data_IF_847546435509
#
_entry.id   IF_847546435509
#
_cell.length_a   1.000
_cell.length_b   1.000
_cell.length_c   1.000
_cell.angle_alpha   90.00
_cell.angle_beta   90.00
_cell.angle_gamma   90.00
#
_symmetry.space_group_name_H-M   'P 1'
#
loop_
_entity.id
_entity.type
_entity.pdbx_description
1 polymer ?
#
# COMPACT_ATOMS: atom_id res chain seq x y z
N UNK A 1 9.82 -15.80 -28.83
CA UNK A 1 10.89 -15.74 -28.49
C UNK A 1 11.15 -16.87 -27.81
N UNK A 2 10.33 -18.10 -27.34
CA UNK A 2 10.50 -18.92 -26.61
C UNK A 2 10.80 -20.11 -27.22
N UNK A 3 10.53 -20.52 -28.57
CA UNK A 3 10.54 -21.45 -29.38
C UNK A 3 12.34 -21.92 -29.54
N UNK A 4 12.80 -21.11 -30.15
CA UNK A 4 14.77 -21.44 -30.30
C UNK A 4 15.00 -21.27 -28.90
N UNK A 5 14.78 -20.76 -27.49
CA UNK A 5 15.42 -20.74 -26.46
C UNK A 5 15.13 -22.72 -25.90
N UNK A 6 13.65 -23.09 -25.77
CA UNK A 6 13.23 -24.68 -25.76
C UNK A 6 14.00 -25.06 -26.62
N UNK A 7 14.41 -25.14 -28.15
CA UNK A 7 15.48 -26.39 -28.15
C UNK A 7 16.57 -25.59 -28.19
N UNK A 8 17.44 -24.94 -28.08
CA UNK A 8 18.86 -24.77 -27.33
C UNK A 8 18.64 -25.38 -25.75
N UNK A 9 17.80 -25.42 -25.31
CA UNK A 9 18.06 -26.04 -23.85
C UNK A 9 17.42 -28.00 -23.99
N UNK A 10 16.72 -28.06 -24.63
CA UNK A 10 16.58 -29.78 -25.11
C UNK A 10 17.94 -30.07 -25.76
N UNK A 11 18.26 -29.05 -26.89
CA UNK A 11 20.08 -29.96 -27.58
C UNK A 11 21.31 -29.88 -26.48
N UNK A 12 21.11 -28.63 -25.36
CA UNK A 12 21.89 -28.98 -24.19
C UNK A 12 22.07 -29.99 -23.42
N UNK A 13 20.46 -30.27 -22.47
CA UNK A 13 20.29 -31.41 -22.17
C UNK A 13 20.19 -32.90 -22.45
N UNK A 14 20.71 -32.83 -23.56
CA UNK A 14 20.87 -34.17 -24.12
C UNK A 14 22.15 -34.39 -25.14
N UNK A 15 22.80 -33.68 -24.60
CA UNK A 15 24.02 -33.22 -25.48
C UNK A 15 25.20 -34.42 -25.54
N UNK A 16 25.28 -35.30 -24.71
CA UNK A 16 25.42 -36.60 -24.85
C UNK A 16 25.13 -37.54 -25.97
N UNK A 17 23.74 -37.92 -26.21
CA UNK A 17 22.99 -38.29 -27.14
C UNK A 17 23.45 -37.86 -28.53
N UNK A 18 23.86 -35.95 -28.65
CA UNK A 18 24.33 -35.58 -29.97
C UNK A 18 25.74 -36.09 -30.16
N UNK A 19 26.54 -35.89 -28.90
CA UNK A 19 27.84 -36.17 -29.25
C UNK A 19 27.73 -38.08 -29.29
N UNK A 20 27.10 -39.00 -28.93
CA UNK A 20 27.40 -40.24 -29.30
C UNK A 20 26.43 -40.17 -30.54
N UNK A 21 26.07 -40.23 -31.31
CA UNK A 21 25.09 -39.90 -33.04
C UNK A 21 26.31 -39.46 -33.83
N UNK A 22 27.47 -38.01 -33.02
CA UNK A 22 27.85 -37.58 -34.03
C UNK A 22 29.17 -38.67 -34.32
N UNK A 23 29.37 -39.46 -33.41
CA UNK A 23 30.60 -40.48 -33.26
C UNK A 23 30.54 -41.63 -34.02
N UNK A 24 29.28 -41.73 -34.04
CA UNK A 24 28.66 -43.07 -35.03
C UNK A 24 28.55 -42.48 -36.63
N UNK A 25 27.93 -41.28 -36.39
CA UNK A 25 28.31 -41.40 -37.90
C UNK A 25 29.39 -40.99 -38.53
N UNK A 26 30.26 -40.69 -37.41
CA UNK A 26 31.84 -40.03 -38.28
C UNK A 26 32.38 -41.74 -38.24
N UNK A 27 31.86 -42.73 -37.65
CA UNK A 27 32.35 -43.89 -37.87
C UNK A 27 32.23 -45.06 -39.03
N UNK A 28 30.52 -44.69 -39.56
CA UNK A 28 30.28 -44.96 -40.41
C UNK A 28 30.79 -44.14 -41.84
N UNK A 29 31.07 -42.80 -41.85
CA UNK A 29 31.25 -42.21 -42.74
C UNK A 29 32.75 -42.70 -43.56
N UNK A 30 33.82 -43.05 -42.26
CA UNK A 30 34.52 -43.76 -42.18
C UNK A 30 34.76 -45.45 -42.94
N UNK A 31 33.93 -45.85 -42.92
CA UNK A 31 33.82 -47.13 -43.56
C UNK A 31 33.09 -46.92 -44.72
N UNK A 32 31.99 -46.02 -44.94
CA UNK A 32 31.89 -45.72 -46.76
C UNK A 32 32.89 -45.40 -47.45
N UNK A 33 33.96 -45.03 -46.70
CA UNK A 33 34.88 -44.34 -47.61
C UNK A 33 35.87 -45.56 -47.60
N UNK A 34 35.81 -46.46 -46.85
CA UNK A 34 36.72 -47.78 -46.87
C UNK A 34 36.09 -48.67 -48.20
N UNK A 35 35.05 -48.92 -47.81
CA UNK A 35 34.28 -49.40 -49.01
C UNK A 35 33.80 -49.62 -49.91
N UNK A 36 33.73 -48.28 -50.42
CA UNK A 36 33.02 -48.05 -51.61
C UNK A 36 33.51 -46.54 -51.83
N UNK A 37 34.47 -45.80 -52.62
CA UNK A 37 34.97 -44.44 -52.89
C UNK A 37 34.49 -43.61 -53.58
N UNK A 38 33.95 -44.71 -54.69
CA UNK A 38 33.11 -44.31 -55.63
C UNK A 38 31.61 -43.43 -55.85
N UNK A 39 30.56 -44.33 -54.80
CA UNK A 39 29.84 -44.19 -54.30
C UNK A 39 29.70 -43.09 -52.74
N UNK A 40 30.71 -42.51 -52.61
CA UNK A 40 31.01 -41.99 -51.33
C UNK A 40 30.14 -40.94 -50.57
N UNK A 41 30.10 -39.61 -51.77
CA UNK A 41 29.38 -38.39 -51.72
C UNK A 41 27.56 -39.01 -50.95
N UNK A 42 27.00 -40.05 -52.02
CA UNK A 42 25.82 -40.53 -52.21
C UNK A 42 25.62 -41.11 -50.45
N UNK A 43 26.54 -42.09 -49.92
CA UNK A 43 26.26 -42.28 -48.77
C UNK A 43 26.73 -41.53 -47.72
N UNK A 44 26.94 -40.36 -47.76
CA UNK A 44 27.42 -39.81 -46.47
C UNK A 44 26.42 -38.68 -46.70
N UNK A 45 25.60 -38.38 -47.92
CA UNK A 45 24.55 -37.69 -47.74
C UNK A 45 23.09 -38.28 -47.25
N UNK A 46 23.04 -39.57 -47.76
CA UNK A 46 21.95 -40.64 -47.00
C UNK A 46 21.96 -40.93 -45.15
N UNK A 47 23.28 -40.63 -44.81
CA UNK A 47 23.79 -41.08 -43.55
C UNK A 47 23.38 -39.62 -42.27
N UNK A 48 23.81 -38.49 -42.86
CA UNK A 48 23.58 -37.22 -42.38
C UNK A 48 21.72 -36.66 -41.99
N UNK A 49 20.85 -37.88 -43.78
CA UNK A 49 19.69 -37.14 -43.70
C UNK A 49 19.10 -37.80 -42.73
N UNK A 50 19.26 -39.32 -42.80
CA UNK A 50 18.85 -40.35 -41.67
C UNK A 50 18.99 -39.72 -40.22
N UNK A 51 20.53 -39.55 -40.26
CA UNK A 51 20.64 -39.31 -38.34
C UNK A 51 20.03 -37.50 -38.38
N UNK A 52 19.47 -36.95 -39.22
CA UNK A 52 18.82 -35.75 -38.94
C UNK A 52 17.49 -35.91 -38.58
N UNK A 53 16.77 -37.06 -39.44
CA UNK A 53 15.40 -37.36 -39.54
C UNK A 53 14.96 -38.26 -38.19
N UNK A 54 15.99 -38.72 -37.81
CA UNK A 54 16.20 -39.69 -36.09
C UNK A 54 16.20 -38.90 -35.06
N UNK A 55 16.78 -37.65 -35.01
CA UNK A 55 16.90 -37.16 -34.20
C UNK A 55 15.55 -36.11 -33.62
N UNK A 56 14.71 -35.68 -34.93
CA UNK A 56 13.76 -34.85 -34.83
C UNK A 56 12.58 -35.34 -33.84
N UNK A 57 12.49 -36.84 -33.35
CA UNK A 57 11.66 -37.03 -32.70
C UNK A 57 11.89 -37.60 -31.12
N UNK A 58 12.86 -37.71 -30.59
CA UNK A 58 13.61 -37.64 -29.46
C UNK A 58 13.27 -36.23 -29.33
N UNK A 59 13.58 -34.89 -29.74
CA UNK A 59 14.02 -33.89 -29.63
C UNK A 59 12.39 -33.20 -29.50
N UNK A 60 11.54 -33.53 -30.47
CA UNK A 60 9.96 -33.09 -30.15
C UNK A 60 9.17 -33.56 -28.60
N UNK A 61 9.49 -34.77 -28.48
CA UNK A 61 8.83 -35.52 -27.11
C UNK A 61 9.89 -34.74 -25.98
N UNK A 62 11.52 -34.52 -26.16
CA UNK A 62 11.61 -33.67 -24.83
C UNK A 62 11.52 -32.62 -24.94
N UNK A 63 11.23 -31.73 -25.60
CA UNK A 63 10.61 -30.34 -25.75
C UNK A 63 8.92 -30.33 -25.03
N UNK A 64 7.84 -31.23 -25.87
CA UNK A 64 6.85 -31.38 -25.14
C UNK A 64 6.82 -31.58 -23.50
N UNK A 65 7.44 -32.50 -23.32
CA UNK A 65 7.61 -33.57 -22.09
C UNK A 65 8.47 -32.13 -21.18
N UNK A 66 9.50 -31.45 -21.14
CA UNK A 66 9.65 -30.45 -20.89
C UNK A 66 8.60 -28.96 -20.60
N UNK A 67 7.51 -28.72 -21.86
CA UNK A 67 6.52 -27.61 -21.72
C UNK A 67 5.72 -27.99 -20.75
N UNK A 68 5.31 -29.01 -20.62
CA UNK A 68 4.07 -29.67 -19.60
C UNK A 68 4.83 -30.07 -18.28
N UNK A 69 6.08 -30.13 -18.30
CA UNK A 69 6.36 -29.96 -16.61
C UNK A 69 6.72 -28.42 -16.33
N UNK A 70 6.85 -27.52 -17.01
CA UNK A 70 7.04 -26.27 -16.71
C UNK A 70 5.38 -26.12 -16.22
N UNK A 71 4.48 -26.37 -16.74
CA UNK A 71 3.30 -25.64 -16.75
C UNK A 71 2.54 -26.39 -15.50
N UNK A 72 2.78 -27.45 -15.43
CA UNK A 72 2.51 -28.43 -13.82
C UNK A 72 3.04 -27.52 -12.67
N UNK A 73 4.65 -27.70 -12.79
CA UNK A 73 5.22 -27.22 -12.02
C UNK A 73 5.10 -25.68 -11.46
N UNK A 74 4.73 -24.57 -13.04
CA UNK A 74 4.07 -23.31 -12.58
C UNK A 74 2.76 -23.52 -11.49
N UNK A 75 1.63 -24.80 -11.98
CA UNK A 75 0.35 -24.87 -11.06
C UNK A 75 0.88 -25.42 -9.92
N UNK A 76 1.59 -25.69 -9.67
CA UNK A 76 2.16 -26.44 -8.40
C UNK A 76 2.50 -25.52 -7.59
N UNK A 77 3.13 -24.33 -7.84
CA UNK A 77 4.12 -23.39 -7.05
C UNK A 77 2.63 -22.13 -7.09
N UNK A 78 1.74 -22.02 -7.44
CA UNK A 78 0.19 -21.37 -7.10
C UNK A 78 -0.61 -21.78 -6.21
N UNK A 79 -0.19 -23.07 -6.49
CA UNK A 79 -1.49 -23.93 -5.56
C UNK A 79 -1.05 -25.64 -5.38
N UNK A 80 -0.40 -25.37 -4.08
CA UNK A 80 0.31 -26.49 -3.75
C UNK A 80 -0.13 -27.58 -3.29
N UNK A 81 -1.63 -27.54 -3.47
CA UNK A 81 -2.15 -29.22 -3.62
C UNK A 81 -2.20 -30.56 -3.68
N UNK A 82 -2.37 -31.65 -3.54
CA UNK A 82 -2.34 -32.87 -3.34
C UNK A 82 -2.42 -32.78 -4.66
N UNK A 83 -3.57 -32.74 -5.56
CA UNK A 83 -3.37 -32.93 -6.86
C UNK A 83 -2.53 -32.37 -8.02
N UNK A 84 -1.82 -31.43 -7.57
CA UNK A 84 -0.63 -30.90 -8.30
C UNK A 84 0.58 -31.14 -8.20
N UNK A 85 0.66 -31.91 -6.80
CA UNK A 85 2.00 -32.23 -6.56
C UNK A 85 1.82 -33.96 -6.71
N UNK A 86 0.46 -34.78 -7.06
CA UNK A 86 0.86 -35.39 -7.49
C UNK A 86 0.92 -35.55 -9.28
N UNK A 87 0.09 -34.45 -9.92
CA UNK A 87 0.84 -34.50 -11.31
C UNK A 87 1.68 -34.04 -11.41
N UNK A 88 2.86 -33.60 -10.42
CA UNK A 88 4.38 -32.88 -10.59
C UNK A 88 4.90 -34.58 -10.83
N UNK A 89 4.37 -34.96 -9.43
CA UNK A 89 5.35 -36.74 -8.96
C UNK A 89 5.60 -37.46 -10.58
N UNK A 90 4.17 -37.12 -11.11
CA UNK A 90 4.29 -38.17 -12.48
C UNK A 90 5.17 -37.84 -13.45
N UNK A 91 5.68 -36.51 -13.76
CA UNK A 91 6.20 -35.72 -14.77
C UNK A 91 7.71 -35.85 -14.43
N UNK A 92 7.72 -35.66 -13.59
CA UNK A 92 9.61 -35.59 -13.00
C UNK A 92 9.54 -36.82 -12.49
N UNK A 93 11.11 -36.99 -12.97
CA UNK A 93 11.83 -38.43 -12.62
C UNK A 93 11.61 -39.19 -11.21
N UNK A 94 11.67 -40.41 -10.51
CA UNK A 94 11.44 -40.90 -9.19
C UNK A 94 12.44 -40.34 -7.78
N UNK A 95 13.19 -39.98 -8.99
CA UNK A 95 14.18 -39.43 -7.54
C UNK A 95 14.27 -37.92 -7.01
N UNK A 96 13.46 -37.52 -7.75
CA UNK A 96 13.13 -36.25 -7.48
C UNK A 96 12.40 -35.68 -6.68
N UNK A 97 11.11 -36.83 -6.72
CA UNK A 97 9.71 -37.02 -6.13
C UNK A 97 10.06 -36.70 -4.62
N UNK A 98 10.81 -37.11 -3.93
CA UNK A 98 11.04 -37.02 -2.35
C UNK A 98 11.30 -35.45 -2.38
N UNK A 99 12.08 -34.51 -2.86
CA UNK A 99 12.12 -33.10 -2.68
C UNK A 99 10.74 -32.45 -2.98
N UNK A 100 10.42 -33.21 -4.02
CA UNK A 100 9.12 -31.95 -4.77
C UNK A 100 7.54 -32.30 -3.16
N UNK A 101 7.55 -33.18 -3.11
CA UNK A 101 7.05 -33.65 -1.67
C UNK A 101 7.34 -32.86 -0.77
N UNK A 102 8.40 -32.80 -0.36
CA UNK A 102 9.45 -31.96 0.58
C UNK A 102 8.83 -30.65 0.92
N UNK A 103 9.29 -29.53 -0.96
CA UNK A 103 8.62 -28.50 -1.24
C UNK A 103 7.23 -27.85 -1.01
N UNK A 104 6.30 -29.45 -1.37
CA UNK A 104 4.98 -28.89 -1.20
C UNK A 104 4.74 -28.49 0.21
N UNK A 105 5.14 -29.85 1.05
CA UNK A 105 5.17 -29.47 2.48
C UNK A 105 5.47 -28.19 3.39
N UNK A 106 6.63 -27.94 2.73
CA UNK A 106 6.84 -26.37 2.75
C UNK A 106 6.21 -25.01 2.54
N UNK A 107 5.90 -24.97 1.35
CA UNK A 107 4.74 -24.17 1.03
C UNK A 107 3.40 -23.96 1.17
N UNK A 108 2.78 -25.12 1.72
CA UNK A 108 1.59 -25.54 2.61
C UNK A 108 1.65 -24.64 3.66
N UNK A 109 2.49 -25.13 4.37
CA UNK A 109 3.18 -24.80 6.05
C UNK A 109 3.21 -23.20 5.89
N UNK A 110 4.00 -22.37 4.61
CA UNK A 110 3.99 -21.22 4.60
C UNK A 110 2.90 -20.61 4.20
N UNK A 111 1.56 -21.26 3.44
CA UNK A 111 0.48 -20.61 2.88
C UNK A 111 -0.28 -20.51 4.07
N UNK A 112 -0.48 -21.70 5.42
CA UNK A 112 -1.17 -21.80 6.49
C UNK A 112 -0.53 -20.94 7.52
N UNK A 113 0.19 -20.46 7.74
CA UNK A 113 1.00 -19.46 8.34
C UNK A 113 0.59 -18.19 8.28
N UNK A 114 0.81 -18.01 6.54
CA UNK A 114 0.39 -16.53 5.84
C UNK A 114 -1.26 -16.53 6.34
N UNK A 115 -2.08 -17.58 6.20
CA UNK A 115 -3.14 -17.55 6.35
C UNK A 115 -3.58 -17.19 7.49
N UNK A 116 -3.13 -18.00 8.73
CA UNK A 116 -3.08 -17.57 9.78
C UNK A 116 -2.85 -16.29 10.91
N UNK A 117 -1.62 -15.58 9.92
CA UNK A 117 -0.96 -14.37 10.17
C UNK A 117 -2.67 -12.97 9.87
N UNK A 118 -3.35 -13.35 8.77
CA UNK A 118 -4.33 -12.47 8.10
C UNK A 118 -5.77 -13.10 8.55
N UNK A 119 -5.51 -14.16 9.81
CA UNK A 119 -6.70 -14.18 10.51
C UNK A 119 -6.45 -13.54 12.04
N UNK A 120 -5.30 -13.53 12.39
CA UNK A 120 -4.95 -12.70 13.30
C UNK A 120 -5.39 -11.21 13.59
N UNK A 121 -4.66 -10.87 12.37
CA UNK A 121 -4.91 -9.38 11.68
C UNK A 121 -6.33 -8.59 12.13
N UNK A 122 -7.22 -9.33 10.96
CA UNK A 122 -8.87 -9.28 10.74
C UNK A 122 -9.33 -9.14 12.58
N UNK A 123 -8.96 -10.19 13.27
CA UNK A 123 -9.50 -10.42 14.90
C UNK A 123 -8.82 -9.13 15.48
N UNK A 124 -7.61 -8.71 15.01
CA UNK A 124 -7.47 -7.61 16.05
C UNK A 124 -8.32 -6.42 15.28
N UNK A 125 -8.52 -6.14 13.94
CA UNK A 125 -9.10 -5.08 13.73
C UNK A 125 -10.93 -5.49 14.23
N UNK A 126 -11.36 -6.52 14.21
CA UNK A 126 -12.86 -6.29 14.73
C UNK A 126 -12.48 -6.32 16.20
N UNK A 127 -11.21 -6.60 16.75
CA UNK A 127 -11.34 -6.42 18.50
C UNK A 127 -11.26 -5.17 18.36
N UNK A 128 -10.51 -3.84 18.16
CA UNK A 128 -10.64 -2.77 18.03
C UNK A 128 -12.08 -2.08 17.77
N UNK A 129 -12.70 -2.66 16.64
CA UNK A 129 -13.56 -1.47 16.52
C UNK A 129 -15.04 -2.08 17.57
N UNK A 130 -15.09 -3.23 17.44
CA UNK A 130 -15.86 -3.57 18.76
C UNK A 130 -15.65 -2.19 19.95
N UNK A 131 -14.49 -2.33 20.32
CA UNK A 131 -13.64 -1.97 21.83
C UNK A 131 -13.97 -0.25 21.08
N UNK A 132 -13.85 0.36 20.49
CA UNK A 132 -14.29 1.74 20.24
C UNK A 132 -15.98 1.38 19.83
N UNK A 133 -16.45 0.88 19.76
CA UNK A 133 -17.97 0.86 19.72
C UNK A 133 -18.17 0.45 21.06
N UNK A 134 -17.60 -0.22 22.15
CA UNK A 134 -17.99 0.29 23.35
C UNK A 134 -17.63 1.90 24.35
N UNK A 135 -16.51 2.38 23.83
CA UNK A 135 -16.22 3.37 24.39
C UNK A 135 -17.14 4.71 23.71
N UNK A 136 -17.37 4.78 22.42
CA UNK A 136 -18.61 5.46 22.06
C UNK A 136 -19.72 5.68 23.21
N UNK A 137 -20.27 5.11 23.75
CA UNK A 137 -21.71 4.36 24.44
C UNK A 137 -21.13 5.50 25.80
N UNK A 138 -19.98 5.83 26.67
CA UNK A 138 -20.22 6.49 27.59
C UNK A 138 -19.87 8.11 27.31
N UNK A 139 -19.06 8.27 25.75
CA UNK A 139 -18.67 9.31 25.23
C UNK A 139 -20.25 9.90 24.75
N UNK A 140 -21.05 8.83 24.71
CA UNK A 140 -22.15 9.30 24.30
C UNK A 140 -23.13 10.06 25.32
N UNK A 141 -23.24 8.93 26.46
CA UNK A 141 -23.65 9.67 27.84
C UNK A 141 -22.95 10.77 28.61
N UNK A 142 -21.42 10.99 28.51
CA UNK A 142 -21.13 12.08 28.83
C UNK A 142 -21.96 13.38 28.06
N UNK A 143 -21.62 13.39 26.32
CA UNK A 143 -22.54 14.61 25.99
C UNK A 143 -23.24 14.91 26.32
N UNK A 144 -24.64 13.97 26.49
CA UNK A 144 -26.05 13.75 26.86
C UNK A 144 -26.01 15.11 28.26
N UNK A 145 -25.08 13.94 29.21
CA UNK A 145 -25.03 14.99 30.36
C UNK A 145 -24.82 16.45 30.31
N UNK A 146 -23.79 16.73 29.53
CA UNK A 146 -22.86 18.05 29.21
C UNK A 146 -24.13 19.14 28.84
N UNK A 147 -24.64 18.25 27.61
CA UNK A 147 -25.77 19.39 26.76
C UNK A 147 -27.15 19.42 28.05
N UNK A 148 -27.87 18.44 28.90
CA UNK A 148 -28.25 18.52 29.77
C UNK A 148 -28.49 19.35 31.24
N UNK A 149 -27.44 19.35 31.93
CA UNK A 149 -26.44 19.75 32.56
C UNK A 149 -26.18 20.90 32.77
N UNK A 150 -25.74 21.55 31.22
CA UNK A 150 -25.04 22.78 31.46
C UNK A 150 -24.99 23.99 32.56
N UNK A 151 -26.49 24.04 32.94
CA UNK A 151 -26.59 24.84 33.74
C UNK A 151 -26.42 24.75 35.42
N UNK A 152 -25.76 23.47 35.42
CA UNK A 152 -25.43 22.74 36.56
C UNK A 152 -23.79 23.25 36.91
N UNK A 153 -23.59 23.77 36.40
CA UNK A 153 -21.80 23.83 35.75
C UNK A 153 -21.29 25.28 35.59
N UNK A 154 -20.05 26.07 36.23
CA UNK A 154 -19.99 27.30 35.80
C UNK A 154 -19.29 26.82 34.28
N UNK A 155 -19.96 28.16 33.25
CA UNK A 155 -19.16 28.04 31.61
C UNK A 155 -17.66 27.52 31.77
N UNK A 156 -16.58 28.21 32.58
CA UNK A 156 -15.43 27.59 32.55
C UNK A 156 -15.43 25.54 33.07
N UNK A 157 -16.02 25.78 33.76
CA UNK A 157 -16.40 23.92 33.92
C UNK A 157 -16.57 23.25 32.67
N UNK A 158 -17.46 23.79 32.27
CA UNK A 158 -18.26 22.93 31.08
C UNK A 158 -17.64 23.36 29.63
N UNK A 159 -17.17 24.33 29.34
CA UNK A 159 -16.18 24.62 28.11
C UNK A 159 -14.72 23.04 28.26
N UNK A 160 -14.28 23.21 29.38
CA UNK A 160 -13.14 22.46 29.51
C UNK A 160 -13.72 21.07 29.65
N UNK A 161 -15.07 20.32 30.02
CA UNK A 161 -15.53 18.82 30.14
C UNK A 161 -15.85 18.86 28.42
N UNK A 162 -16.23 19.72 27.58
CA UNK A 162 -16.20 19.60 26.27
C UNK A 162 -15.03 19.34 25.55
N UNK A 163 -13.75 20.60 25.89
CA UNK A 163 -12.72 19.67 25.50
C UNK A 163 -12.02 18.39 25.92
N UNK A 164 -12.27 17.85 27.20
CA UNK A 164 -11.80 16.70 27.28
C UNK A 164 -12.82 15.57 26.59
N UNK A 165 -13.98 15.63 26.34
CA UNK A 165 -14.46 14.97 25.53
C UNK A 165 -14.40 14.77 24.47
N UNK A 166 -13.89 15.90 23.94
CA UNK A 166 -14.67 16.11 22.27
C UNK A 166 -12.63 15.60 21.79
N UNK A 167 -11.71 15.79 22.82
CA UNK A 167 -10.54 15.00 22.99
C UNK A 167 -10.96 13.97 22.43
N UNK A 168 -11.26 13.53 23.96
CA UNK A 168 -11.24 11.62 23.54
C UNK A 168 -12.23 10.89 23.01
N UNK A 169 -13.01 11.36 22.25
CA UNK A 169 -13.57 11.36 21.10
C UNK A 169 -12.69 11.77 19.74
N UNK A 170 -11.61 12.13 19.33
CA UNK A 170 -10.48 11.83 18.59
C UNK A 170 -9.48 10.98 18.74
N UNK A 171 -9.07 10.91 19.83
CA UNK A 171 -8.75 9.39 20.05
C UNK A 171 -9.26 8.47 19.53
N UNK A 172 -10.13 8.63 20.04
CA UNK A 172 -11.32 7.31 19.56
C UNK A 172 -11.44 6.99 17.77
N UNK A 173 -11.85 8.25 17.20
CA UNK A 173 -11.37 8.22 15.74
C UNK A 173 -10.22 7.67 14.84
N UNK A 174 -9.31 8.20 15.66
CA UNK A 174 -8.21 8.17 15.51
C UNK A 174 -7.47 6.41 15.55
N UNK A 175 -7.77 5.70 16.54
CA UNK A 175 -7.23 4.30 16.71
C UNK A 175 -8.28 3.22 15.68
N UNK A 176 -9.55 3.39 15.74
CA UNK A 176 -10.67 3.44 14.52
C UNK A 176 -10.09 3.36 12.84
N UNK A 177 -9.48 4.72 12.21
CA UNK A 177 -8.26 4.82 11.50
C UNK A 177 -7.60 4.22 11.14
N UNK A 178 -6.30 3.91 12.72
CA UNK A 178 -5.51 3.31 12.18
C UNK A 178 -5.69 1.56 12.45
N UNK A 179 -6.30 1.23 12.73
CA UNK A 179 -7.31 -0.28 12.57
C UNK A 179 -7.81 -0.63 11.28
N UNK A 180 -7.83 0.14 10.75
CA UNK A 180 -8.63 0.16 9.11
C UNK A 180 -6.97 0.52 7.89
N UNK A 181 -6.34 0.86 8.35
CA UNK A 181 -4.92 1.31 7.22
C UNK A 181 -4.65 0.44 6.45
N UNK A 182 -4.53 -1.29 7.01
CA UNK A 182 -4.49 -2.30 6.62
C UNK A 182 -5.70 -3.11 5.11
N UNK A 183 -6.81 -2.63 5.67
CA UNK A 183 -8.12 -2.96 4.94
C UNK A 183 -7.48 -3.42 3.45
N UNK A 184 -7.68 -4.26 2.78
CA UNK A 184 -7.82 -4.53 1.37
C UNK A 184 -8.44 -3.74 0.56
N UNK A 185 -9.69 -3.35 1.36
CA UNK A 185 -10.82 -2.57 0.51
C UNK A 185 -11.44 -1.39 1.63
N UNK A 186 -11.04 -0.28 1.14
CA UNK A 186 -11.19 0.88 1.52
C UNK A 186 -12.54 1.46 0.71
N UNK A 187 -13.58 1.69 1.37
CA UNK A 187 -14.74 2.07 0.80
C UNK A 187 -14.76 3.69 0.47
N UNK A 188 -13.94 4.43 -0.43
CA UNK A 188 -13.67 6.03 -0.40
C UNK A 188 -14.76 6.50 -1.49
N UNK A 189 -15.58 7.09 -0.76
CA UNK A 189 -16.93 8.29 -1.93
C UNK A 189 -16.69 9.63 -2.08
N UNK A 190 -16.07 9.02 -3.17
CA UNK A 190 -14.99 10.19 -3.65
C UNK A 190 -16.27 11.66 -4.56
N UNK A 191 -16.33 12.89 -4.13
CA UNK A 191 -17.59 13.50 -4.26
C UNK A 191 -17.00 15.01 -4.67
N UNK A 192 -18.08 15.97 -5.53
CA UNK A 192 -17.60 17.24 -4.85
C UNK A 192 -17.83 18.00 -4.63
N UNK A 193 -16.47 18.66 -3.36
CA UNK A 193 -16.05 19.26 -2.13
C UNK A 193 -15.70 20.55 -2.39
N UNK A 194 -16.64 21.64 -1.41
CA UNK A 194 -15.80 22.68 -1.30
C UNK A 194 -14.81 23.06 -0.43
N UNK A 195 -13.62 23.55 -0.91
CA UNK A 195 -12.55 23.21 0.04
C UNK A 195 -12.60 24.10 1.22
N UNK A 196 -13.25 25.42 0.81
CA UNK A 196 -13.45 26.31 2.33
C UNK A 196 -14.76 26.03 2.46
N UNK A 197 -15.49 25.56 2.61
CA UNK A 197 -16.89 25.51 3.21
C UNK A 197 -16.11 23.91 3.72
N UNK A 198 -15.51 23.01 3.62
CA UNK A 198 -15.08 21.64 4.40
C UNK A 198 -14.03 22.13 5.01
N UNK A 199 -13.56 23.51 5.66
CA UNK A 199 -12.39 23.84 6.35
C UNK A 199 -12.99 24.44 7.14
N UNK A 200 -14.28 24.83 7.13
CA UNK A 200 -15.13 25.94 7.93
C UNK A 200 -15.67 24.64 8.79
N UNK A 201 -16.46 23.62 8.05
CA UNK A 201 -17.17 22.72 9.17
C UNK A 201 -15.69 21.97 9.60
N UNK A 202 -15.09 22.07 9.42
CA UNK A 202 -13.97 21.17 10.25
C UNK A 202 -12.97 22.06 11.30
N UNK A 203 -13.11 23.15 10.93
CA UNK A 203 -13.28 24.37 12.04
C UNK A 203 -14.85 24.32 13.48
N UNK A 204 -15.50 24.35 12.48
CA UNK A 204 -16.73 23.94 13.19
C UNK A 204 -16.48 22.53 14.30
N UNK A 205 -16.44 21.71 14.12
CA UNK A 205 -16.37 20.65 15.18
C UNK A 205 -15.27 20.41 15.87
N UNK A 206 -14.67 21.40 15.85
CA UNK A 206 -12.93 21.58 16.49
C UNK A 206 -13.27 22.34 17.64
N UNK A 207 -14.20 23.49 17.45
CA UNK A 207 -14.62 24.81 18.40
C UNK A 207 -14.21 24.92 19.21
N UNK A 208 -14.33 23.66 19.80
CA UNK A 208 -13.92 23.59 21.40
C UNK A 208 -12.98 23.42 22.21
N UNK A 209 -12.31 23.27 21.43
CA UNK A 209 -10.76 23.01 21.13
C UNK A 209 -10.20 23.86 21.35
N UNK A 210 -10.71 24.86 19.76
CA UNK A 210 -9.85 25.57 19.32
C UNK A 210 -10.17 27.42 20.80
N UNK A 211 -11.80 27.02 20.87
CA UNK A 211 -11.95 28.27 21.86
C UNK A 211 -11.39 28.11 23.07
N UNK A 212 -10.97 26.98 23.95
CA UNK A 212 -10.64 26.69 25.15
C UNK A 212 -8.65 27.14 25.01
N UNK A 213 -8.33 26.62 24.05
CA UNK A 213 -7.20 27.11 23.80
C UNK A 213 -6.89 29.26 23.12
N UNK A 214 -7.72 29.24 22.69
CA UNK A 214 -7.87 30.95 22.59
C UNK A 214 -7.49 31.30 21.25
N UNK A 215 -7.66 30.16 20.46
CA UNK A 215 -6.93 30.53 18.62
C UNK A 215 -7.96 31.24 17.90
N UNK A 216 -7.37 32.33 17.18
CA UNK A 216 -8.37 33.07 16.24
C UNK A 216 -8.09 32.57 15.43
N UNK A 217 -9.09 32.46 13.96
CA UNK A 217 -8.85 31.86 12.65
C UNK A 217 -9.60 32.60 11.79
N UNK A 218 -9.12 32.90 10.56
CA UNK A 218 -8.96 33.08 9.50
C UNK A 218 -9.17 32.42 8.54
N UNK A 219 -9.34 33.00 7.58
CA UNK A 219 -9.44 31.95 5.76
C UNK A 219 -9.57 33.09 5.00
N UNK A 220 -8.34 32.86 3.72
CA UNK A 220 -7.85 33.50 2.50
C UNK A 220 -8.26 32.64 1.62
N UNK A 221 -8.50 33.56 0.64
CA UNK A 221 -8.68 32.58 -0.70
C UNK A 221 -9.80 32.87 -1.31
N UNK A 222 -10.53 32.29 -2.51
CA UNK A 222 -11.59 31.90 -3.25
C UNK A 222 -12.04 30.15 -3.03
N UNK A 223 -13.28 29.97 -3.26
CA UNK A 223 -14.09 28.83 -3.16
C UNK A 223 -13.31 28.05 -4.31
N UNK A 224 -12.94 26.74 -4.01
CA UNK A 224 -12.61 26.02 -5.21
C UNK A 224 -13.20 24.76 -5.50
N UNK A 225 -13.41 23.51 -5.92
CA UNK A 225 -14.33 22.67 -6.13
C UNK A 225 -13.54 21.92 -6.21
N UNK A 226 -12.98 20.58 -5.54
CA UNK A 226 -12.44 19.32 -5.21
C UNK A 226 -13.06 18.15 -5.66
N UNK A 227 -12.22 17.10 -6.06
CA UNK A 227 -13.25 15.66 -5.75
C UNK A 227 -11.84 15.14 -4.82
N UNK A 228 -12.72 15.08 -3.25
CA UNK A 228 -11.98 14.08 -2.55
C UNK A 228 -13.22 13.01 -1.61
N UNK A 229 -13.14 12.78 -0.69
CA UNK A 229 -13.82 11.78 0.55
C UNK A 229 -14.06 12.86 1.58
N UNK A 230 -14.78 13.06 1.52
CA UNK A 230 -15.60 13.77 2.81
C UNK A 230 -14.88 13.78 4.08
N UNK A 231 -15.30 12.41 4.11
CA UNK A 231 -14.80 11.99 5.91
C UNK A 231 -13.19 11.71 6.17
N UNK A 232 -12.70 11.80 4.93
CA UNK A 232 -11.01 11.39 4.99
C UNK A 232 -10.76 13.06 4.93
N UNK A 233 -11.03 13.66 4.38
CA UNK A 233 -10.44 14.89 4.06
C UNK A 233 -10.76 15.76 5.71
N UNK A 234 -12.13 15.52 6.35
CA UNK A 234 -12.10 16.10 7.65
C UNK A 234 -11.78 15.61 8.72
N UNK A 235 -10.97 14.13 8.41
CA UNK A 235 -10.36 13.44 9.28
C UNK A 235 -8.53 14.39 9.32
N UNK A 236 -8.54 14.34 7.82
CA UNK A 236 -6.95 15.36 7.97
C UNK A 236 -7.13 16.48 8.69
N UNK A 237 -8.05 17.47 8.20
CA UNK A 237 -8.10 18.43 8.56
C UNK A 237 -8.21 18.44 10.43
N UNK A 238 -9.08 17.82 11.29
CA UNK A 238 -8.78 17.84 12.77
C UNK A 238 -7.65 17.24 12.72
N UNK A 239 -7.07 16.41 12.45
CA UNK A 239 -5.79 15.81 12.78
C UNK A 239 -4.77 17.62 13.12
N UNK A 240 -4.48 18.02 12.07
CA UNK A 240 -4.13 19.09 11.40
C UNK A 240 -3.82 20.09 12.69
N UNK A 241 -5.23 20.74 13.01
CA UNK A 241 -6.66 21.68 13.84
C UNK A 241 -5.89 20.88 15.34
N UNK A 242 -5.72 19.63 15.37
CA UNK A 242 -5.42 18.94 16.96
C UNK A 242 -4.10 19.28 17.22
N UNK A 243 -2.98 19.00 16.29
CA UNK A 243 -1.83 19.26 16.06
C UNK A 243 -1.45 21.08 17.15
N UNK A 244 -2.23 21.58 15.97
CA UNK A 244 -1.89 23.19 16.01
C UNK A 244 -1.86 23.72 17.36
N UNK A 245 -3.23 22.65 18.27
CA UNK A 245 -3.67 23.24 19.27
C UNK A 245 -2.95 22.89 20.51
N UNK A 246 -2.32 21.31 19.87
CA UNK A 246 -1.46 20.66 21.04
C UNK A 246 -0.11 21.31 20.92
N UNK A 247 0.65 22.27 20.18
CA UNK A 247 2.31 23.04 19.85
C UNK A 247 1.32 23.90 19.63
N UNK A 248 0.38 24.46 20.45
CA UNK A 248 0.24 26.30 20.15
C UNK A 248 1.50 26.10 21.80
N UNK A 249 1.96 27.78 21.04
CA UNK A 249 2.96 28.25 22.51
C UNK A 249 1.90 29.27 23.18
N UNK A 250 1.85 28.78 24.44
CA UNK A 250 1.38 29.46 25.50
C UNK A 250 1.08 30.85 26.25
N UNK A 251 2.06 31.79 25.40
CA UNK A 251 2.64 33.13 25.52
C UNK A 251 2.38 34.07 24.63
N UNK A 252 1.87 33.30 23.48
CA UNK A 252 1.36 34.53 22.24
C UNK A 252 -0.06 34.13 22.18
N UNK A 253 -1.00 35.09 21.46
CA UNK A 253 -2.38 34.37 21.25
C UNK A 253 -2.00 33.46 19.85
N UNK A 254 -2.16 32.69 20.07
CA UNK A 254 -2.59 31.49 18.92
C UNK A 254 -3.00 32.32 17.75
N UNK A 255 -2.83 31.69 16.54
CA UNK A 255 -3.33 32.13 15.38
C UNK A 255 -3.91 30.64 14.46
N UNK A 256 -4.94 30.54 13.78
CA UNK A 256 -5.19 28.86 12.31
C UNK A 256 -5.28 29.87 10.87
N UNK A 257 -4.76 30.34 10.34
CA UNK A 257 -5.04 30.90 8.96
C UNK A 257 -4.97 29.78 7.58
N UNK A 258 -6.10 29.64 7.22
CA UNK A 258 -6.67 28.71 6.36
C UNK A 258 -6.28 29.37 4.87
N UNK A 259 -5.01 29.17 3.78
CA UNK A 259 -4.94 29.77 2.61
C UNK A 259 -5.07 28.80 1.49
N UNK A 260 -6.20 29.69 0.67
CA UNK A 260 -6.36 28.49 -0.96
C UNK A 260 -5.97 29.02 -2.03
N UNK A 261 -4.94 28.59 -2.74
CA UNK A 261 -4.38 29.30 -4.08
C UNK A 261 -4.78 28.10 -4.98
N UNK A 262 -4.95 28.47 -6.12
CA UNK A 262 -4.70 27.69 -7.58
C UNK A 262 -2.99 28.00 -8.18
N UNK A 263 -2.59 26.95 -8.48
CA UNK A 263 -1.92 26.79 -8.93
C UNK A 263 -1.34 27.63 -10.09
N UNK A 264 -1.33 28.62 -10.40
CA UNK A 264 -1.22 28.99 -11.81
C UNK A 264 -0.74 28.58 -13.21
N UNK A 265 0.35 27.68 -12.89
CA UNK A 265 0.78 26.28 -13.77
C UNK A 265 0.96 24.79 -13.86
N UNK A 266 -0.30 24.21 -12.46
CA UNK A 266 0.06 23.22 -12.17
C UNK A 266 -1.68 22.13 -12.71
N UNK A 267 -1.97 23.07 -12.66
CA UNK A 267 -3.88 22.52 -12.76
C UNK A 267 -4.10 21.92 -11.52
N UNK A 268 -3.66 22.36 -10.06
CA UNK A 268 -3.79 21.86 -8.90
C UNK A 268 -4.39 23.56 -7.92
N UNK A 269 -5.06 22.44 -7.15
CA UNK A 269 -5.68 23.40 -6.00
C UNK A 269 -4.36 23.10 -4.45
N UNK A 270 -3.87 24.16 -4.19
CA UNK A 270 -3.40 24.21 -2.75
C UNK A 270 -4.40 24.97 -1.60
N UNK A 271 -4.38 23.81 -0.77
CA UNK A 271 -5.23 24.62 0.76
C UNK A 271 -3.28 24.69 1.56
N UNK A 272 -3.25 25.91 2.21
CA UNK A 272 -2.17 26.01 3.31
C UNK A 272 -2.85 26.44 4.27
N UNK A 273 -2.18 25.86 5.09
CA UNK A 273 -2.53 25.57 7.14
C UNK A 273 -1.51 26.00 7.50
N UNK A 274 -1.65 27.56 8.14
CA UNK A 274 -0.63 28.07 8.74
C UNK A 274 -0.93 28.43 10.70
N UNK A 275 -0.08 27.88 11.24
CA UNK A 275 0.04 28.36 12.92
C UNK A 275 0.93 29.11 13.43
N UNK A 276 1.10 29.60 14.23
CA UNK A 276 2.10 30.13 15.15
C UNK A 276 2.74 29.28 16.25
N UNK A 277 2.48 27.79 16.33
CA UNK A 277 2.59 27.11 17.08
C UNK A 277 4.46 27.18 17.02
N UNK A 278 5.07 26.35 18.00
CA UNK A 278 6.23 25.76 18.21
C UNK A 278 6.71 25.41 16.82
N UNK A 279 7.77 26.15 16.46
CA UNK A 279 8.66 25.95 15.07
C UNK A 279 9.34 24.27 15.53
N UNK A 280 8.95 23.55 14.23
CA UNK A 280 9.23 22.15 14.03
C UNK A 280 11.14 22.50 13.74
N UNK A 281 12.13 21.55 14.49
CA UNK A 281 13.46 21.52 14.31
C UNK A 281 13.77 20.89 12.64
N UNK A 282 14.19 22.01 11.59
CA UNK A 282 14.83 20.91 10.07
C UNK A 282 15.85 19.98 10.47
N UNK A 283 16.25 19.08 11.73
CA UNK A 283 16.48 18.20 11.73
C UNK A 283 15.34 16.85 11.82
N UNK A 284 14.14 17.54 12.29
CA UNK A 284 12.91 16.65 12.45
C UNK A 284 12.01 16.70 10.95
N UNK A 285 11.62 17.24 10.13
CA UNK A 285 11.33 17.48 9.35
C UNK A 285 11.09 16.69 8.56
N UNK A 286 12.17 15.77 8.01
CA UNK A 286 12.12 14.87 7.64
C UNK A 286 11.18 13.26 8.09
N UNK A 287 11.04 13.58 9.65
CA UNK A 287 10.78 12.40 9.93
C UNK A 287 9.57 12.61 10.82
N UNK A 288 8.77 13.63 10.67
CA UNK A 288 7.72 14.25 11.07
C UNK A 288 6.20 13.33 10.78
N UNK A 289 6.43 12.28 9.83
CA UNK A 289 5.48 11.89 9.48
C UNK A 289 5.56 10.36 9.54
N UNK A 290 6.57 9.93 10.10
CA UNK A 290 7.14 8.93 10.45
C UNK A 290 6.13 7.83 11.30
N UNK A 291 6.14 6.74 11.53
CA UNK A 291 5.06 5.76 12.71
C UNK A 291 5.64 6.40 13.69
N UNK A 292 5.24 7.04 14.97
CA UNK A 292 5.57 7.08 16.17
C UNK A 292 6.48 7.87 16.57
N UNK A 293 7.28 8.73 15.71
CA UNK A 293 7.66 9.82 15.77
C UNK A 293 7.15 11.05 16.33
N UNK A 294 7.76 11.30 17.49
CA UNK A 294 7.73 12.67 18.71
C UNK A 294 8.69 13.11 18.45
N UNK A 295 8.35 14.34 18.50
CA UNK A 295 10.01 15.53 18.88
C UNK A 295 10.33 15.55 20.46
N UNK A 296 11.52 16.04 20.36
CA UNK A 296 11.97 15.64 22.00
C UNK A 296 11.63 16.78 22.96
N UNK A 297 10.52 17.76 22.54
CA UNK A 297 9.99 18.92 22.89
C UNK A 297 9.27 18.78 23.96
N UNK A 298 9.28 17.54 24.69
CA UNK A 298 7.77 17.65 26.00
C UNK A 298 7.87 17.13 27.05
N UNK A 299 7.30 17.64 28.28
CA UNK A 299 7.42 17.15 29.61
C UNK A 299 6.46 15.57 29.13
N UNK A 300 7.02 14.41 30.13
CA UNK A 300 6.20 12.67 30.76
C UNK A 300 4.46 12.82 30.04
N UNK A 301 4.28 13.99 30.71
CA UNK A 301 2.81 14.03 30.32
C UNK A 301 2.34 14.69 28.98
N UNK A 302 3.00 14.82 28.16
CA UNK A 302 2.58 15.74 26.63
C UNK A 302 3.15 14.69 25.62
N UNK A 303 3.14 14.12 25.70
CA UNK A 303 3.74 12.81 25.12
C UNK A 303 2.86 12.12 23.96
N UNK A 304 2.94 12.81 22.46
CA UNK A 304 1.90 12.17 21.29
C UNK A 304 2.16 11.28 21.46
N UNK A 305 1.22 9.92 20.62
CA UNK A 305 1.60 8.91 20.42
C UNK A 305 2.75 8.69 18.80
N UNK A 306 2.67 9.89 18.30
CA UNK A 306 3.58 10.03 16.81
C UNK A 306 2.57 9.58 15.88
N UNK A 307 1.38 8.95 15.73
CA UNK A 307 0.45 8.72 14.86
C UNK A 307 -0.39 9.72 14.19
N UNK A 308 -0.53 10.89 14.52
CA UNK A 308 -1.50 11.70 13.94
C UNK A 308 -1.05 11.77 12.38
N UNK A 309 0.23 12.60 12.15
CA UNK A 309 0.48 13.29 11.30
C UNK A 309 0.56 12.34 9.93
N UNK A 310 1.44 10.75 10.78
CA UNK A 310 1.74 9.35 9.69
C UNK A 310 0.15 9.17 9.42
N UNK A 311 -0.74 8.90 10.13
CA UNK A 311 -2.09 9.12 9.68
C UNK A 311 -2.74 9.58 8.72
N UNK A 312 -2.19 11.13 8.94
CA UNK A 312 -2.62 12.12 8.08
C UNK A 312 -1.86 11.76 6.34
N UNK A 313 -0.76 11.49 6.38
CA UNK A 313 0.03 11.08 5.23
C UNK A 313 -0.71 9.50 4.52
N UNK A 314 -0.78 8.43 5.28
CA UNK A 314 -1.67 7.33 4.66
C UNK A 314 -2.43 7.66 4.31
N UNK A 315 -3.89 8.84 4.72
CA UNK A 315 -5.39 9.12 4.56
C UNK A 315 -5.06 9.85 3.22
N UNK A 316 -3.76 10.85 3.21
CA UNK A 316 -3.82 11.90 2.03
C UNK A 316 -2.82 11.04 0.64
N UNK A 317 -2.31 9.97 0.96
CA UNK A 317 -2.20 8.94 0.20
C UNK A 317 -2.96 8.32 -0.44
N UNK A 318 -3.93 7.55 0.09
CA UNK A 318 -5.46 7.23 0.10
C UNK A 318 -6.33 7.86 -0.76
N UNK A 319 -6.37 9.12 -0.77
CA UNK A 319 -6.86 10.43 -1.70
C UNK A 319 -6.25 11.22 -2.77
N UNK A 320 -5.22 10.69 -2.94
CA UNK A 320 -4.15 10.64 -3.88
C UNK A 320 -3.76 12.82 -3.81
N UNK A 321 -3.77 13.06 -2.28
CA UNK A 321 -3.38 14.74 -1.78
C UNK A 321 -2.11 14.21 -1.60
N UNK A 322 -1.31 15.48 -1.81
CA UNK A 322 -0.04 15.26 -1.72
C UNK A 322 -0.17 16.17 -0.33
N UNK A 323 0.34 15.85 0.86
CA UNK A 323 0.73 16.70 1.65
C UNK A 323 2.48 17.25 2.55
N UNK A 324 2.42 17.83 2.55
CA UNK A 324 3.93 18.98 3.23
C UNK A 324 4.09 19.64 4.20
N UNK A 325 4.73 19.57 4.74
CA UNK A 325 5.22 20.44 6.25
C UNK A 325 6.36 21.62 5.67
N UNK A 326 5.84 22.49 6.60
CA UNK A 326 7.00 23.22 6.31
C UNK A 326 7.42 24.26 7.64
N UNK A 327 8.55 24.43 8.25
CA UNK A 327 8.37 25.80 9.36
C UNK A 327 8.59 27.24 8.96
N UNK A 328 7.76 27.61 9.48
CA UNK A 328 7.36 29.53 9.06
C UNK A 328 8.58 30.43 9.42
N UNK A 329 8.82 30.93 8.61
CA UNK A 329 9.62 32.32 8.27
C UNK A 329 9.81 33.15 9.67
N UNK A 330 7.90 33.52 10.14
CA UNK A 330 7.65 33.90 11.46
C UNK A 330 7.80 33.37 12.67
N UNK A 331 8.24 31.86 12.75
CA UNK A 331 7.31 30.59 13.83
C UNK A 331 6.46 30.18 13.43
N UNK A 332 6.01 29.05 13.93
CA UNK A 332 5.14 27.94 13.95
C UNK A 332 5.41 26.96 12.85
N UNK A 333 4.51 26.62 12.29
CA UNK A 333 4.38 25.69 11.06
C UNK A 333 3.37 25.71 10.19
N UNK A 334 3.54 25.57 8.74
CA UNK A 334 2.67 25.31 7.31
C UNK A 334 2.58 23.87 6.87
N UNK A 335 1.03 23.16 6.90
CA UNK A 335 0.69 22.56 6.22
C UNK A 335 -0.14 22.14 5.21
N UNK A 336 0.56 22.17 3.99
CA UNK A 336 0.48 22.35 2.39
C UNK A 336 -0.56 20.69 2.25
N UNK A 337 -1.63 21.20 1.65
CA UNK A 337 -2.44 19.70 1.13
C UNK A 337 -2.46 20.50 -0.70
N UNK A 338 -1.91 19.62 -1.27
CA UNK A 338 -2.02 19.52 -2.72
C UNK A 338 -3.16 19.04 -3.35
N UNK A 339 -4.40 19.38 -3.98
CA UNK A 339 -5.11 18.60 -4.82
C UNK A 339 -4.97 18.42 -6.10
N UNK A 340 -5.57 17.02 -6.85
CA UNK A 340 -5.21 17.52 -8.45
C UNK A 340 -6.71 17.86 -8.68
N UNK A 341 -6.20 18.83 -9.88
CA UNK A 341 -7.29 19.16 -10.49
C UNK A 341 -8.30 17.79 -12.00
N UNK A 342 -9.05 17.22 -11.10
CA UNK A 342 -9.69 17.03 -11.99
C UNK A 342 -10.67 17.16 -13.01
N UNK A 343 -10.32 17.39 -14.14
CA UNK A 343 -11.22 17.45 -15.09
C UNK A 343 -12.79 16.49 -15.37
N UNK A 344 -13.77 16.85 -15.00
CA UNK A 344 -14.88 16.14 -15.70
C UNK A 344 -14.63 15.80 -16.78
N UNK A 345 -14.58 14.04 -17.03
CA UNK A 345 -15.30 13.93 -18.42
C UNK A 345 -16.50 14.21 -18.59
N UNK A 346 -16.75 15.08 -19.79
CA UNK A 346 -18.45 14.96 -20.39
C UNK A 346 -19.12 13.84 -19.72
N UNK A 347 -20.20 13.61 -19.11
CA UNK A 347 -21.21 12.96 -19.03
C UNK A 347 -22.16 13.27 -20.18
N UNK A 348 -21.59 12.69 -21.38
CA UNK A 348 -22.96 12.48 -22.36
C UNK A 348 -24.11 11.91 -22.09
N UNK A 349 -25.10 12.78 -21.19
CA UNK A 349 -26.47 12.45 -21.05
C UNK A 349 -26.65 11.13 -22.14
N UNK A 350 -27.27 10.30 -22.06
CA UNK A 350 -27.89 9.07 -22.84
C UNK A 350 -29.49 8.95 -23.05
#
# INVERSE_FOLDING_TARGET
>A
MNKWKNLLIAISSNRIWFITFMCLDLFFIFLAWLAYPEYFTSYVALIIFVSLAALTIPITISIKKSNKADVVFHSFLLEPDDTNEYLLCEIVPALLRPYVRELGQHLRTQQEYVNEQKIKISDYEQYIENWAHEIKKPLSLMTLLLDNRKNEMSPLVHTRMLYVRDHARQDVEQILYFSRLGAVHKDYYFEPLSILRTCREAVEDNVTLLEEAGFSIEFLGNEYQIISDKKGLMFILGQIISNSVKYAEKKSSPFLQFSINEASQSEEIILSINDNGMSIPISDLPFVFDKGFTGDTGSYLSRSTGMGLYLVQKMANDLTIKVEIQTNSYGGTTVTLTFPKVERPFFREV
#
